data_IF_929156938995
#
_entry.id   IF_929156938995
#
_cell.length_a   1.000
_cell.length_b   1.000
_cell.length_c   1.000
_cell.angle_alpha   90.00
_cell.angle_beta   90.00
_cell.angle_gamma   90.00
#
_symmetry.space_group_name_H-M   'P 1'
#
loop_
_entity.id
_entity.type
_entity.pdbx_description
1 polymer ?
#
# COMPACT_ATOMS: atom_id res chain seq x y z
N UNK A 1 -60.81 8.53 -15.87
CA UNK A 1 -59.93 7.17 -15.96
C UNK A 1 -59.06 7.61 -16.48
N UNK A 2 -57.69 7.28 -16.06
CA UNK A 2 -56.17 7.48 -17.03
C UNK A 2 -56.58 6.46 -18.17
N UNK A 3 -55.92 7.23 -19.34
CA UNK A 3 -55.76 6.50 -20.20
C UNK A 3 -54.65 5.69 -20.62
N UNK A 4 -54.24 4.49 -21.23
CA UNK A 4 -53.55 3.52 -21.60
C UNK A 4 -51.94 4.31 -21.22
N UNK A 5 -51.74 5.16 -22.47
CA UNK A 5 -50.59 6.09 -22.89
C UNK A 5 -50.16 7.00 -22.01
N UNK A 6 -50.89 7.19 -21.07
CA UNK A 6 -50.78 7.52 -19.60
C UNK A 6 -49.99 6.82 -18.81
N UNK A 7 -50.30 5.87 -18.27
CA UNK A 7 -50.00 5.01 -17.52
C UNK A 7 -48.45 4.26 -18.12
N UNK A 8 -48.44 3.65 -19.85
CA UNK A 8 -47.41 3.54 -19.97
C UNK A 8 -46.15 5.08 -20.23
N UNK A 9 -45.98 6.19 -19.84
CA UNK A 9 -45.35 6.60 -19.82
C UNK A 9 -44.87 6.82 -17.92
N UNK A 10 -45.81 6.45 -17.05
CA UNK A 10 -45.72 6.84 -15.78
C UNK A 10 -44.22 6.18 -15.25
N UNK A 11 -43.21 6.69 -15.32
CA UNK A 11 -42.15 6.53 -14.56
C UNK A 11 -42.17 6.48 -13.34
N UNK A 12 -42.49 5.35 -12.36
CA UNK A 12 -42.62 5.14 -11.28
C UNK A 12 -41.29 5.13 -10.72
N UNK A 13 -41.35 6.10 -9.75
CA UNK A 13 -39.86 6.81 -9.18
C UNK A 13 -40.33 5.93 -7.81
N UNK A 14 -39.82 4.87 -7.69
CA UNK A 14 -39.24 4.00 -6.90
C UNK A 14 -37.79 4.42 -6.29
N UNK A 15 -37.54 5.69 -5.80
CA UNK A 15 -36.42 5.19 -5.22
C UNK A 15 -35.52 4.89 -4.14
N UNK A 16 -35.21 3.70 -4.98
CA UNK A 16 -34.57 3.31 -3.50
C UNK A 16 -33.51 4.06 -2.69
N UNK A 17 -33.86 4.99 -1.65
CA UNK A 17 -33.65 5.75 -0.74
C UNK A 17 -31.83 5.46 -0.27
N UNK A 18 -32.23 4.02 0.22
CA UNK A 18 -30.89 3.39 0.42
C UNK A 18 -29.41 3.32 -0.48
N UNK A 19 -29.69 3.16 -1.95
CA UNK A 19 -29.07 3.07 -3.01
C UNK A 19 -27.98 4.91 -3.67
N UNK A 20 -29.25 5.95 -3.25
CA UNK A 20 -28.65 7.36 -3.29
C UNK A 20 -27.33 7.70 -3.04
N UNK A 21 -27.03 7.92 -1.63
CA UNK A 21 -25.81 7.81 -1.55
C UNK A 21 -24.47 6.60 -2.25
N UNK A 22 -24.72 5.49 -2.73
CA UNK A 22 -23.77 4.89 -2.91
C UNK A 22 -24.37 4.90 -4.50
N UNK A 23 -24.75 5.58 -5.05
CA UNK A 23 -25.01 6.13 -6.82
C UNK A 23 -24.73 7.34 -6.60
N UNK A 24 -24.44 8.23 -6.25
CA UNK A 24 -24.27 9.22 -5.95
C UNK A 24 -22.26 9.33 -5.91
N UNK A 25 -21.58 8.54 -4.84
CA UNK A 25 -20.69 8.10 -4.54
C UNK A 25 -19.90 7.65 -5.91
N UNK A 26 -20.37 6.80 -6.64
CA UNK A 26 -20.10 5.96 -7.38
C UNK A 26 -19.76 6.94 -9.09
N UNK A 27 -21.08 7.86 -9.19
CA UNK A 27 -20.91 8.69 -10.28
C UNK A 27 -19.63 10.07 -10.15
N UNK A 28 -19.17 10.02 -8.55
CA UNK A 28 -18.02 10.95 -8.45
C UNK A 28 -17.00 10.55 -9.14
N UNK A 29 -17.09 9.02 -8.50
CA UNK A 29 -15.48 8.42 -8.34
C UNK A 29 -15.31 8.17 -10.35
N UNK A 30 -16.57 7.57 -10.82
CA UNK A 30 -17.12 7.53 -12.58
C UNK A 30 -16.43 8.59 -12.95
N UNK A 31 -16.46 9.84 -12.59
CA UNK A 31 -16.38 11.18 -13.36
C UNK A 31 -14.40 11.51 -13.28
N UNK A 32 -13.98 11.29 -11.71
CA UNK A 32 -12.43 11.16 -11.61
C UNK A 32 -11.97 10.43 -11.89
N UNK A 33 -12.67 9.15 -12.30
CA UNK A 33 -11.84 7.94 -12.99
C UNK A 33 -11.86 8.71 -14.89
N UNK A 34 -12.37 8.87 -15.21
CA UNK A 34 -12.69 9.39 -17.00
C UNK A 34 -11.62 10.78 -17.24
N UNK A 35 -11.57 11.40 -15.60
CA UNK A 35 -10.69 12.72 -15.84
C UNK A 35 -9.12 12.41 -15.96
N UNK A 36 -9.33 11.09 -14.79
CA UNK A 36 -7.91 10.89 -14.76
C UNK A 36 -7.37 10.41 -16.41
N UNK A 37 -8.45 9.47 -16.45
CA UNK A 37 -8.18 8.45 -18.23
C UNK A 37 -7.62 9.34 -19.17
N UNK A 38 -8.17 10.67 -19.82
CA UNK A 38 -8.29 11.44 -20.19
C UNK A 38 -6.57 12.27 -19.91
N UNK A 39 -6.25 12.58 -18.90
CA UNK A 39 -4.97 12.93 -18.31
C UNK A 39 -3.93 11.83 -18.75
N UNK A 40 -4.20 10.89 -18.70
CA UNK A 40 -3.36 9.79 -19.08
C UNK A 40 -2.89 9.66 -20.50
N UNK A 41 -4.02 9.75 -21.39
CA UNK A 41 -4.13 9.61 -22.87
C UNK A 41 -3.08 10.90 -23.34
N UNK A 42 -3.27 12.09 -22.68
CA UNK A 42 -2.12 13.04 -23.57
C UNK A 42 -1.04 12.86 -23.10
N UNK A 43 -0.46 11.78 -22.57
CA UNK A 43 0.88 11.99 -22.16
C UNK A 43 1.78 11.44 -23.43
N UNK A 44 2.63 11.62 -24.22
CA UNK A 44 3.26 11.62 -25.59
C UNK A 44 4.93 11.95 -25.45
N UNK A 45 5.66 11.63 -24.04
CA UNK A 45 6.79 12.26 -23.83
C UNK A 45 7.30 11.82 -22.65
N UNK A 46 8.79 11.10 -22.25
CA UNK A 46 8.94 10.81 -20.85
C UNK A 46 9.09 12.40 -20.55
N UNK A 47 9.37 13.05 -20.39
CA UNK A 47 8.56 14.91 -19.80
C UNK A 47 7.85 14.84 -19.23
N UNK A 48 6.42 14.33 -20.05
CA UNK A 48 5.39 14.98 -19.43
C UNK A 48 5.14 13.15 -18.28
N UNK A 49 5.81 12.22 -18.64
CA UNK A 49 5.32 11.19 -17.59
C UNK A 49 6.15 11.39 -16.18
N UNK A 50 7.31 12.20 -16.81
CA UNK A 50 7.98 12.36 -15.38
C UNK A 50 6.76 13.68 -14.08
N UNK A 51 6.59 14.32 -14.91
CA UNK A 51 5.74 15.46 -14.63
C UNK A 51 4.36 14.83 -13.57
N UNK A 52 3.73 14.39 -14.18
CA UNK A 52 2.76 13.41 -13.79
C UNK A 52 3.40 12.53 -12.90
N UNK A 53 4.31 11.97 -12.99
CA UNK A 53 4.61 11.29 -11.41
C UNK A 53 5.21 11.86 -10.13
N UNK A 54 5.83 13.26 -10.76
CA UNK A 54 5.60 14.40 -9.75
C UNK A 54 4.50 14.50 -8.77
N UNK A 55 3.99 15.30 -9.70
CA UNK A 55 2.36 15.33 -9.25
C UNK A 55 1.31 14.19 -9.07
N UNK A 56 1.92 13.26 -9.18
CA UNK A 56 0.74 11.87 -8.93
C UNK A 56 1.66 11.72 -7.21
N UNK A 57 3.13 11.88 -6.95
CA UNK A 57 3.13 11.65 -5.76
C UNK A 57 2.89 12.54 -4.94
N UNK A 58 2.92 13.83 -5.23
CA UNK A 58 2.52 14.97 -4.39
C UNK A 58 1.15 14.66 -3.60
N UNK A 59 0.09 14.72 -4.68
CA UNK A 59 -1.46 14.33 -4.36
C UNK A 59 -1.27 13.56 -3.71
N UNK A 60 -1.08 12.37 -3.50
CA UNK A 60 -0.44 10.83 -2.88
C UNK A 60 -0.44 11.31 -1.50
N UNK A 61 0.90 12.14 -1.23
CA UNK A 61 0.99 12.66 -0.16
C UNK A 61 0.13 13.70 0.85
N UNK A 62 -0.53 14.29 -0.34
CA UNK A 62 -1.50 15.34 0.15
C UNK A 62 -2.59 14.45 0.75
N UNK A 63 -2.95 13.66 -0.08
CA UNK A 63 -4.17 12.73 0.61
C UNK A 63 -4.16 11.99 2.13
N UNK A 64 -3.03 11.60 2.15
CA UNK A 64 -3.11 11.22 3.52
C UNK A 64 -2.30 12.25 4.67
N UNK A 65 -2.65 13.51 4.44
CA UNK A 65 -2.55 14.45 5.46
C UNK A 65 -0.96 15.06 5.65
N UNK A 66 -0.44 14.42 4.90
CA UNK A 66 1.36 14.60 5.00
C UNK A 66 2.29 13.71 5.05
N UNK A 67 3.39 13.57 4.90
CA UNK A 67 4.23 13.00 6.10
C UNK A 67 4.78 13.79 7.30
N UNK A 68 4.38 12.44 8.65
CA UNK A 68 4.90 13.21 9.78
C UNK A 68 6.51 13.40 9.32
N UNK A 69 7.14 14.20 10.24
CA UNK A 69 8.29 14.40 10.33
C UNK A 69 9.17 13.35 10.56
N UNK A 70 10.73 13.32 10.36
CA UNK A 70 11.48 11.83 9.96
C UNK A 70 12.57 12.59 11.27
N UNK A 71 12.34 13.20 12.40
CA UNK A 71 13.58 13.93 12.94
C UNK A 71 13.47 12.68 13.96
N UNK A 72 13.27 11.42 14.44
CA UNK A 72 13.17 10.75 15.59
C UNK A 72 14.44 9.68 15.05
N UNK A 73 15.14 9.48 15.93
CA UNK A 73 16.81 8.78 16.22
C UNK A 73 15.40 6.97 16.15
N UNK A 74 16.24 6.10 14.92
CA UNK A 74 15.70 4.72 14.79
C UNK A 74 15.60 3.71 15.79
N UNK A 75 17.17 4.22 16.38
CA UNK A 75 17.35 3.63 17.66
C UNK A 75 16.96 1.71 17.72
N UNK A 76 17.65 1.36 16.53
CA UNK A 76 17.21 -0.28 16.29
C UNK A 76 18.38 -1.15 17.33
N UNK A 77 17.81 -2.16 18.20
CA UNK A 77 18.26 -3.40 18.99
C UNK A 77 17.54 -4.56 18.33
N UNK A 78 18.99 -5.46 18.58
CA UNK A 78 18.37 -6.49 18.06
C UNK A 78 18.00 -7.16 19.66
N UNK A 79 16.84 -7.82 19.72
CA UNK A 79 16.92 -8.41 21.07
C UNK A 79 16.57 -10.03 20.63
N UNK A 80 17.39 -10.88 19.90
CA UNK A 80 17.49 -12.06 19.73
C UNK A 80 18.06 -12.66 18.19
N UNK A 81 19.01 -13.50 18.23
CA UNK A 81 19.22 -13.88 17.11
C UNK A 81 18.90 -15.33 17.08
N UNK A 82 18.59 -15.82 15.72
CA UNK A 82 18.78 -17.14 15.21
C UNK A 82 19.62 -17.78 14.22
N UNK A 83 20.75 -18.40 14.14
CA UNK A 83 20.81 -19.05 13.38
C UNK A 83 20.95 -20.33 12.72
N UNK A 84 20.83 -19.93 11.22
CA UNK A 84 20.10 -21.09 10.60
C UNK A 84 21.35 -21.45 9.59
N UNK A 85 20.60 -22.05 8.53
CA UNK A 85 21.98 -22.78 7.44
C UNK A 85 22.24 -21.82 6.62
N UNK A 86 23.38 -20.95 6.81
CA UNK A 86 24.19 -20.67 5.75
C UNK A 86 23.31 -18.41 5.78
N UNK A 87 22.78 -18.51 6.72
CA UNK A 87 22.46 -17.19 7.37
C UNK A 87 21.98 -17.12 8.94
N UNK A 88 21.21 -16.10 9.25
CA UNK A 88 20.75 -16.07 10.42
C UNK A 88 19.62 -14.70 10.26
N UNK A 89 18.29 -15.40 11.40
CA UNK A 89 17.55 -14.57 11.90
C UNK A 89 17.63 -13.50 12.82
N UNK A 90 17.86 -12.02 12.88
CA UNK A 90 18.11 -11.11 14.14
C UNK A 90 16.86 -10.52 13.94
N UNK A 91 16.02 -10.52 15.59
CA UNK A 91 14.90 -9.97 16.21
C UNK A 91 15.25 -8.24 15.93
N UNK A 92 14.69 -7.87 15.57
CA UNK A 92 15.14 -6.54 15.54
C UNK A 92 13.64 -5.93 16.81
N UNK A 93 14.04 -4.90 17.59
CA UNK A 93 12.94 -3.88 17.90
C UNK A 93 13.29 -2.43 17.55
N UNK A 94 12.72 -1.28 17.25
CA UNK A 94 13.23 0.04 16.65
C UNK A 94 12.05 1.02 17.51
N UNK A 95 12.64 2.37 17.72
CA UNK A 95 11.75 3.27 17.05
C UNK A 95 10.92 3.89 15.88
N UNK A 96 9.85 4.07 15.32
CA UNK A 96 9.37 4.29 13.90
C UNK A 96 8.99 6.20 14.33
N UNK A 97 8.36 5.77 15.57
CA UNK A 97 8.57 7.31 16.01
C UNK A 97 9.19 7.46 17.16
N UNK A 98 9.34 8.90 18.21
CA UNK A 98 9.11 8.96 19.79
C UNK A 98 9.02 7.90 20.49
N UNK A 99 9.26 7.21 20.88
CA UNK A 99 8.03 6.05 22.13
C UNK A 99 7.18 5.28 21.04
N UNK A 100 7.42 5.18 19.57
CA UNK A 100 6.36 3.88 18.72
C UNK A 100 7.50 2.49 18.76
N UNK A 101 7.34 1.77 19.17
CA UNK A 101 8.07 0.31 18.92
C UNK A 101 7.72 -0.24 17.81
N UNK A 102 7.98 -0.87 17.22
CA UNK A 102 8.33 -1.58 15.88
C UNK A 102 8.77 -3.14 15.42
N UNK A 103 8.54 -4.14 15.45
CA UNK A 103 9.33 -5.46 15.89
C UNK A 103 9.37 -5.55 14.67
N UNK A 104 10.26 -6.22 13.92
CA UNK A 104 11.04 -6.66 12.64
C UNK A 104 11.61 -7.98 12.75
N UNK A 105 11.41 -9.32 11.69
CA UNK A 105 12.76 -9.99 11.56
C UNK A 105 13.47 -9.97 10.39
N UNK A 106 15.19 -9.93 10.82
CA UNK A 106 15.75 -9.26 9.57
C UNK A 106 16.78 -10.79 9.39
N UNK A 107 16.57 -10.86 7.85
CA UNK A 107 17.21 -12.58 7.42
C UNK A 107 18.46 -11.99 6.53
N UNK A 108 19.55 -12.40 7.20
CA UNK A 108 20.70 -11.80 6.77
C UNK A 108 21.58 -13.15 5.95
N UNK A 109 22.10 -13.16 5.45
CA UNK A 109 23.18 -14.10 4.85
C UNK A 109 24.39 -14.24 5.42
N UNK A 110 25.05 -15.65 5.70
CA UNK A 110 26.66 -15.42 6.58
C UNK A 110 27.45 -14.84 5.47
N UNK A 111 28.44 -14.34 5.88
CA UNK A 111 29.52 -14.07 5.15
C UNK A 111 29.53 -12.77 4.40
N UNK A 112 28.31 -12.42 4.91
CA UNK A 112 28.36 -10.62 4.10
C UNK A 112 29.92 -9.81 4.10
N UNK A 113 30.68 -9.33 3.15
CA UNK A 113 31.52 -8.93 3.78
C UNK A 113 31.34 -6.74 3.14
N UNK A 114 30.20 -6.89 1.99
CA UNK A 114 30.10 -5.72 1.72
C UNK A 114 28.61 -5.70 1.45
N UNK A 115 28.20 -4.16 1.41
CA UNK A 115 26.86 -4.23 0.98
C UNK A 115 26.22 -4.67 0.55
N UNK A 116 24.92 -5.21 0.14
CA UNK A 116 23.73 -6.14 -0.84
C UNK A 116 22.69 -5.45 -0.60
N UNK A 117 22.23 -5.78 -1.85
CA UNK A 117 20.93 -5.08 -2.26
C UNK A 117 19.87 -5.95 -1.12
N UNK A 118 19.17 -5.01 -0.51
CA UNK A 118 18.15 -5.49 0.66
C UNK A 118 16.58 -5.32 0.47
N UNK A 119 15.78 -6.31 0.52
CA UNK A 119 14.20 -6.11 0.54
C UNK A 119 13.65 -6.32 1.73
N UNK A 120 12.68 -5.11 1.36
CA UNK A 120 11.89 -4.83 2.55
C UNK A 120 10.19 -5.84 2.27
N UNK A 121 10.17 -6.88 3.14
CA UNK A 121 8.89 -7.36 2.86
C UNK A 121 8.18 -6.99 3.97
N UNK A 122 6.95 -6.80 3.26
CA UNK A 122 5.51 -6.36 4.34
C UNK A 122 4.66 -7.55 4.56
N UNK A 123 4.28 -7.80 5.49
CA UNK A 123 2.90 -8.58 6.06
C UNK A 123 1.63 -8.00 5.09
N UNK A 124 1.00 -8.99 4.90
CA UNK A 124 -0.47 -8.73 4.79
C UNK A 124 -1.17 -9.08 6.29
N UNK A 125 -2.57 -9.30 6.46
CA UNK A 125 -3.58 -9.12 7.01
C UNK A 125 -3.78 -10.39 8.23
N UNK A 126 -2.34 -11.41 8.15
CA UNK A 126 -2.80 -12.33 9.19
C UNK A 126 -1.67 -12.01 10.71
N UNK A 127 -2.80 -12.69 11.43
CA UNK A 127 -2.74 -12.34 12.93
C UNK A 127 -1.29 -12.80 13.83
N UNK A 128 -0.80 -13.85 12.95
CA UNK A 128 0.54 -14.49 13.41
C UNK A 128 1.88 -12.79 12.76
N UNK A 129 1.85 -11.77 11.75
CA UNK A 129 2.07 -11.34 11.12
C UNK A 129 3.92 -12.17 10.88
N UNK A 130 4.75 -11.04 10.92
CA UNK A 130 6.26 -11.50 11.34
C UNK A 130 6.62 -12.90 11.44
N UNK A 131 5.47 -13.43 12.01
CA UNK A 131 5.79 -14.90 12.69
C UNK A 131 5.11 -16.41 11.83
N UNK A 132 4.29 -15.21 10.41
CA UNK A 132 3.41 -16.64 9.97
C UNK A 132 4.50 -17.10 9.02
N UNK A 133 4.11 -18.84 9.24
CA UNK A 133 5.18 -19.64 8.05
C UNK A 133 5.16 -19.40 6.83
N UNK A 134 4.12 -18.76 6.20
CA UNK A 134 3.82 -18.24 4.54
C UNK A 134 5.49 -17.06 4.49
N UNK A 135 4.96 -16.08 5.48
CA UNK A 135 5.66 -15.11 5.39
C UNK A 135 7.29 -15.18 5.66
N UNK A 136 7.33 -16.25 6.66
CA UNK A 136 9.06 -16.46 6.76
C UNK A 136 9.45 -17.34 5.79
N UNK A 137 8.95 -18.28 5.35
CA UNK A 137 9.24 -18.93 4.01
C UNK A 137 9.90 -17.71 3.11
N UNK A 138 8.88 -17.14 2.51
CA UNK A 138 9.18 -15.98 1.58
C UNK A 138 10.51 -15.30 1.75
N UNK A 139 11.01 -14.90 2.64
CA UNK A 139 11.97 -14.48 3.68
C UNK A 139 13.13 -15.30 3.15
N UNK A 140 12.95 -16.85 3.54
CA UNK A 140 13.96 -17.23 4.28
C UNK A 140 15.01 -17.60 2.42
N UNK A 141 13.69 -18.29 1.30
CA UNK A 141 14.36 -18.13 0.15
C UNK A 141 15.09 -16.78 -0.42
N UNK A 142 14.53 -15.67 -0.44
CA UNK A 142 15.29 -14.31 -0.64
C UNK A 142 16.46 -14.41 -0.21
N UNK A 143 16.68 -15.03 1.04
CA UNK A 143 17.79 -14.95 2.07
C UNK A 143 18.73 -15.92 1.47
N UNK A 144 18.72 -16.79 0.89
CA UNK A 144 19.50 -18.10 0.39
C UNK A 144 19.18 -17.88 -0.85
N UNK A 145 19.00 -17.01 -1.97
CA UNK A 145 19.11 -16.31 -2.66
C UNK A 145 20.20 -15.05 -3.28
N UNK A 146 20.84 -14.85 -2.07
CA UNK A 146 21.62 -13.98 -1.67
C UNK A 146 21.40 -12.47 -1.44
N UNK A 147 19.70 -12.23 -0.94
CA UNK A 147 19.54 -11.41 -0.77
C UNK A 147 18.87 -10.85 0.72
#
# INVERSE_FOLDING_TARGET
MMSIQELENRVIRLYDVKSQLKAFIYQLSEEAFEKGDRARDQIKTIEQLEDRNAWMRQKFIESMGGLPSNDSPLRPQIVGTIQCDGYRIEKIIFESRSNVFVTSNLYVPDGITSPRGAVLFLCGHLEQAKCADEYQIVCQYLTRAGH
#
